data_IF_975028683539
#
_entry.id   IF_975028683539
#
_cell.length_a   1.000
_cell.length_b   1.000
_cell.length_c   1.000
_cell.angle_alpha   90.00
_cell.angle_beta   90.00
_cell.angle_gamma   90.00
#
_symmetry.space_group_name_H-M   'P 1'
#
loop_
_entity.id
_entity.type
_entity.pdbx_description
1 polymer ?
#
# COMPACT_ATOMS: atom_id res chain seq x y z
N UNK A 1 -1.40 8.52 -6.14
CA UNK A 1 -2.39 7.88 -4.90
C UNK A 1 -2.02 6.31 -4.97
N UNK A 2 -1.58 5.95 -3.81
CA UNK A 2 -2.28 4.35 -3.50
C UNK A 2 -3.71 3.86 -2.91
N UNK A 3 -4.29 2.82 -3.24
CA UNK A 3 -5.16 2.28 -3.24
C UNK A 3 -5.38 1.08 -3.29
N UNK A 4 -5.80 0.51 -2.45
CA UNK A 4 -5.55 -0.82 -1.56
C UNK A 4 -7.37 -1.82 -1.17
N UNK A 5 -7.67 -2.67 -1.91
CA UNK A 5 -8.91 -3.20 -1.31
C UNK A 5 -9.28 -4.81 -1.82
N UNK A 6 -10.05 -5.37 -0.70
CA UNK A 6 -10.45 -6.80 -0.90
C UNK A 6 -11.49 -6.78 -2.21
N UNK A 7 -11.35 -7.69 -3.12
CA UNK A 7 -12.23 -7.94 -4.32
C UNK A 7 -13.46 -8.82 -3.77
N UNK A 8 -13.30 -9.29 -2.30
CA UNK A 8 -14.96 -10.02 -2.47
C UNK A 8 -15.55 -9.22 -1.26
N UNK A 9 -15.36 -7.56 -1.47
CA UNK A 9 -16.12 -6.71 -0.17
C UNK A 9 -17.62 -6.42 -0.67
N UNK A 10 -18.45 -7.38 0.13
CA UNK A 10 -19.71 -7.52 0.12
C UNK A 10 -20.24 -5.98 0.45
N UNK A 11 -19.65 -4.54 1.12
CA UNK A 11 -20.01 -3.66 1.78
C UNK A 11 -20.52 -3.04 0.45
N UNK A 12 -21.92 -2.37 0.37
CA UNK A 12 -22.55 -1.34 -0.26
C UNK A 12 -21.95 -0.21 -0.85
N UNK A 13 -21.26 0.48 0.39
CA UNK A 13 -20.39 1.66 0.68
C UNK A 13 -19.40 1.59 0.13
N UNK A 14 -18.16 0.26 0.28
CA UNK A 14 -16.91 0.33 -0.50
C UNK A 14 -17.41 -1.06 -1.45
N UNK A 15 -17.81 -0.89 -2.41
CA UNK A 15 -18.17 -2.06 -3.16
C UNK A 15 -16.72 -1.61 -4.04
N UNK A 16 -16.17 -3.35 -4.23
CA UNK A 16 -14.85 -2.60 -5.65
C UNK A 16 -14.40 -2.05 -6.32
N UNK A 17 -15.52 -1.91 -7.33
CA UNK A 17 -16.16 -1.09 -8.97
C UNK A 17 -15.57 0.52 -8.38
N UNK A 18 -16.32 0.74 -6.90
CA UNK A 18 -16.16 2.18 -6.84
C UNK A 18 -14.29 2.22 -7.05
N UNK A 19 -13.82 1.61 -6.46
CA UNK A 19 -12.11 1.78 -6.47
C UNK A 19 -11.46 1.51 -7.90
N UNK A 20 -12.00 0.69 -8.46
CA UNK A 20 -11.78 0.69 -10.09
C UNK A 20 -11.91 1.77 -10.78
N UNK A 21 -13.30 2.00 -10.58
CA UNK A 21 -13.90 3.69 -11.31
C UNK A 21 -12.85 4.63 -11.11
N UNK A 22 -12.78 4.54 -9.81
CA UNK A 22 -11.28 5.94 -9.27
C UNK A 22 -10.28 5.68 -9.75
N UNK A 23 -9.84 4.66 -9.97
CA UNK A 23 -8.57 4.40 -10.58
C UNK A 23 -8.42 4.50 -12.34
N UNK A 24 -9.64 4.50 -12.23
CA UNK A 24 -9.70 4.68 -14.10
C UNK A 24 -9.79 6.43 -14.15
N UNK A 25 -10.55 7.00 -13.29
CA UNK A 25 -10.68 8.40 -13.72
C UNK A 25 -9.19 9.32 -13.41
N UNK A 26 -8.72 8.63 -12.63
CA UNK A 26 -7.02 8.90 -12.19
C UNK A 26 -6.34 8.75 -13.25
N UNK A 27 -6.56 7.50 -13.85
CA UNK A 27 -5.46 7.41 -15.45
C UNK A 27 -6.05 8.31 -16.27
N UNK A 28 -7.51 8.11 -16.51
CA UNK A 28 -7.48 9.25 -17.56
C UNK A 28 -7.31 10.72 -17.32
N UNK A 29 -6.75 11.66 -16.05
CA UNK A 29 -6.60 12.85 -15.78
C UNK A 29 -4.87 12.33 -15.97
N UNK A 30 -4.56 11.28 -16.16
CA UNK A 30 -2.79 11.41 -16.12
C UNK A 30 -2.16 11.54 -14.94
N UNK A 31 -2.83 11.35 -13.74
CA UNK A 31 -2.30 11.37 -12.26
C UNK A 31 -1.56 9.95 -11.97
N UNK A 32 -0.23 9.79 -11.52
CA UNK A 32 0.07 8.45 -10.98
C UNK A 32 -0.96 8.16 -9.84
N UNK A 33 -1.04 6.95 -9.61
CA UNK A 33 -1.99 6.22 -8.93
C UNK A 33 -1.71 4.55 -9.41
N UNK A 34 -2.34 3.63 -7.85
CA UNK A 34 -1.87 2.62 -8.36
C UNK A 34 -3.25 2.11 -7.31
N UNK A 35 -3.78 0.87 -7.73
CA UNK A 35 -4.73 0.05 -7.53
C UNK A 35 -4.02 -1.51 -6.92
N UNK A 36 -4.49 -1.80 -6.20
CA UNK A 36 -4.05 -3.37 -5.46
C UNK A 36 -5.56 -3.96 -5.22
N UNK A 37 -5.76 -5.42 -5.74
CA UNK A 37 -6.37 -6.04 -5.23
C UNK A 37 -6.54 -7.45 -5.21
N UNK A 38 -6.81 -7.08 -3.36
CA UNK A 38 -6.43 -8.74 -2.94
C UNK A 38 -7.44 -9.74 -2.66
N UNK A 39 -7.52 -11.05 -3.71
CA UNK A 39 -8.48 -12.06 -4.45
C UNK A 39 -9.19 -12.38 -3.34
N UNK A 40 -9.12 -12.72 -1.62
CA UNK A 40 -9.16 -13.38 -1.02
C UNK A 40 -10.15 -13.27 0.24
N UNK A 41 -10.16 -11.40 -0.12
CA UNK A 41 -10.43 -10.51 1.04
C UNK A 41 -11.35 -9.80 0.89
N UNK A 42 -12.23 -9.50 1.87
CA UNK A 42 -13.63 -8.94 2.15
C UNK A 42 -13.17 -7.86 2.57
N UNK A 43 -14.32 -6.82 3.19
CA UNK A 43 -13.83 -5.20 3.66
C UNK A 43 -12.48 -5.38 4.52
N UNK A 44 -12.27 -6.30 5.46
CA UNK A 44 -10.84 -6.85 6.14
C UNK A 44 -10.05 -7.71 6.15
N UNK A 45 -8.44 -7.59 6.18
CA UNK A 45 -7.51 -8.60 5.83
C UNK A 45 -7.20 -9.46 6.92
N UNK A 46 -7.83 -10.55 6.61
CA UNK A 46 -7.90 -11.85 7.73
C UNK A 46 -6.41 -12.57 7.27
N UNK A 47 -5.55 -12.57 5.91
CA UNK A 47 -4.49 -13.72 6.24
C UNK A 47 -3.63 -13.24 5.87
N UNK A 48 -2.39 -13.20 6.91
CA UNK A 48 -1.32 -12.58 6.95
C UNK A 48 -0.32 -12.54 6.09
N UNK A 49 -0.84 -13.35 5.10
CA UNK A 49 -0.20 -13.11 3.32
C UNK A 49 -0.18 -11.48 3.05
N UNK A 50 -2.02 -11.28 3.07
CA UNK A 50 -2.32 -9.74 2.79
C UNK A 50 -2.04 -8.74 3.51
N UNK A 51 -1.97 -9.15 4.58
CA UNK A 51 -1.07 -7.91 5.78
C UNK A 51 -0.02 -7.56 5.48
N UNK A 52 0.85 -8.11 5.19
CA UNK A 52 2.24 -8.53 4.70
C UNK A 52 2.65 -7.78 3.23
N UNK A 53 1.95 -8.28 2.22
CA UNK A 53 1.46 -7.38 0.62
C UNK A 53 1.39 -6.40 0.83
N UNK A 54 0.08 -5.91 1.69
CA UNK A 54 -0.44 -4.50 2.13
C UNK A 54 1.07 -3.75 2.82
N UNK A 55 1.19 -4.42 3.88
CA UNK A 55 2.71 -3.37 4.51
C UNK A 55 3.74 -2.83 3.93
N UNK A 56 4.23 -3.97 3.22
CA UNK A 56 4.80 -3.84 1.30
C UNK A 56 4.54 -2.69 0.44
N UNK A 57 3.23 -3.17 0.02
CA UNK A 57 2.99 -1.94 -0.96
C UNK A 57 3.07 -0.95 -0.13
N UNK A 58 2.50 -0.33 0.90
CA UNK A 58 2.69 1.33 1.88
C UNK A 58 4.05 1.43 1.56
N UNK A 59 4.66 0.78 2.26
CA UNK A 59 6.65 1.26 2.44
C UNK A 59 7.03 0.95 0.71
N UNK A 60 6.73 0.97 0.17
CA UNK A 60 7.48 0.90 -1.63
C UNK A 60 7.22 2.36 -1.91
N UNK A 61 5.86 2.49 -1.85
CA UNK A 61 4.80 3.66 -1.90
C UNK A 61 5.79 4.71 -1.09
N UNK A 62 5.49 4.62 0.14
CA UNK A 62 6.56 5.98 0.93
C UNK A 62 7.77 5.70 0.76
N UNK A 63 8.53 4.76 0.28
CA UNK A 63 9.76 4.92 -0.36
C UNK A 63 10.41 5.59 -1.70
N UNK A 64 9.15 5.96 -2.72
CA UNK A 64 9.09 6.75 -3.83
C UNK A 64 8.88 7.73 -3.44
N UNK A 65 7.85 8.25 -2.97
CA UNK A 65 7.03 9.66 -2.88
C UNK A 65 7.79 10.89 -1.19
N UNK A 66 7.45 9.99 -0.57
CA UNK A 66 7.80 10.56 0.72
C UNK A 66 9.40 10.76 1.58
N UNK A 67 9.85 9.11 1.60
CA UNK A 67 11.07 9.08 2.19
C UNK A 67 12.16 9.11 0.93
N UNK A 68 11.95 9.33 -0.04
CA UNK A 68 13.74 10.15 -1.19
C UNK A 68 13.66 11.33 -0.91
N UNK A 69 14.12 11.73 0.08
CA UNK A 69 14.78 12.83 0.45
C UNK A 69 16.90 11.97 0.61
N UNK A 70 17.46 12.56 0.17
CA UNK A 70 19.00 12.00 0.62
C UNK A 70 19.47 12.61 1.80
N UNK A 71 18.64 12.13 2.58
CA UNK A 71 19.90 11.66 3.87
C UNK A 71 20.04 9.95 3.69
N UNK A 72 21.19 10.05 3.94
CA UNK A 72 22.09 8.24 4.07
C UNK A 72 21.57 8.06 5.84
N UNK A 73 20.70 7.00 5.51
CA UNK A 73 20.68 6.88 7.00
C UNK A 73 21.82 6.27 7.93
N UNK A 74 22.78 7.44 8.76
CA UNK A 74 23.82 7.28 9.90
C UNK A 74 24.01 5.84 10.38
N UNK A 75 24.63 5.25 10.12
CA UNK A 75 24.68 3.86 10.58
C UNK A 75 24.67 3.80 12.31
N UNK A 76 24.13 3.32 12.47
CA UNK A 76 23.43 3.50 14.06
C UNK A 76 24.74 2.70 14.35
N UNK A 77 25.48 3.15 15.29
CA UNK A 77 26.19 2.31 15.95
C UNK A 77 26.23 1.60 16.80
N UNK A 78 26.78 0.27 16.66
CA UNK A 78 25.96 -0.89 17.52
C UNK A 78 26.92 -0.48 18.57
N UNK A 79 26.53 0.06 19.66
CA UNK A 79 27.06 0.27 20.90
C UNK A 79 27.63 -0.84 21.46
N UNK A 80 28.46 -1.18 21.63
CA UNK A 80 29.28 -2.21 21.70
C UNK A 80 28.99 -3.10 22.97
N UNK A 81 28.37 -4.26 22.94
CA UNK A 81 28.62 -5.38 23.89
C UNK A 81 29.66 -5.87 23.97
N UNK A 82 30.46 -4.76 24.97
CA UNK A 82 31.61 -5.67 25.75
C UNK A 82 31.56 -6.16 26.95
N UNK A 83 31.91 -7.20 26.78
CA UNK A 83 32.50 -8.36 28.09
C UNK A 83 31.44 -7.88 29.42
#
# INVERSE_FOLDING_TARGET
MLMIHGQEDPNSGTFPMQSERMYAALKGLGKEARLVMLPYEAHGYRARKSLLHVLWEQEQWLDKYLLSDEKPAEPVAAEGVTQ
#
